data_IF_486866581498
#
_entry.id   IF_486866581498
#
_cell.length_a   1.000
_cell.length_b   1.000
_cell.length_c   1.000
_cell.angle_alpha   90.00
_cell.angle_beta   90.00
_cell.angle_gamma   90.00
#
_symmetry.space_group_name_H-M   'P 1'
#
loop_
_entity.id
_entity.type
_entity.pdbx_description
1 polymer ?
#
# COMPACT_ATOMS: atom_id res chain seq x y z
N UNK A 1 15.99 -3.60 35.16
CA UNK A 1 16.44 -2.95 34.56
C UNK A 1 15.78 -3.57 32.71
N UNK A 2 14.68 -2.69 32.29
CA UNK A 2 13.79 -3.34 31.75
C UNK A 2 14.39 -3.39 29.90
N UNK A 3 14.16 -4.63 29.53
CA UNK A 3 14.81 -4.83 28.53
C UNK A 3 14.28 -4.30 27.25
N UNK A 4 14.51 -3.16 26.80
CA UNK A 4 13.63 -2.42 25.83
C UNK A 4 13.71 -3.41 24.13
N UNK A 5 12.65 -4.17 24.19
CA UNK A 5 12.33 -4.93 22.93
C UNK A 5 11.88 -3.96 21.91
N UNK A 6 13.31 -4.09 21.11
CA UNK A 6 12.95 -3.12 19.60
C UNK A 6 12.38 -4.03 18.95
N UNK A 7 11.09 -4.50 18.85
CA UNK A 7 10.28 -5.22 17.84
C UNK A 7 10.07 -5.02 16.56
N UNK A 8 11.42 -5.34 15.77
CA UNK A 8 11.65 -4.97 14.86
C UNK A 8 10.53 -5.76 13.29
N UNK A 9 9.51 -4.88 13.78
CA UNK A 9 8.31 -5.18 12.90
C UNK A 9 8.54 -4.83 11.17
N UNK A 10 8.86 -5.87 10.56
CA UNK A 10 9.18 -5.47 8.63
C UNK A 10 8.89 -4.09 8.19
N UNK A 11 9.79 -3.53 8.23
CA UNK A 11 9.34 -1.60 7.91
C UNK A 11 8.93 -2.15 6.28
N UNK A 12 7.46 -1.75 6.16
CA UNK A 12 7.14 -1.52 4.65
C UNK A 12 7.78 -0.26 4.42
N UNK A 13 8.47 -0.12 2.98
CA UNK A 13 9.18 1.10 2.28
C UNK A 13 8.39 1.88 1.88
N UNK A 14 8.74 3.01 2.00
CA UNK A 14 8.06 4.24 1.07
C UNK A 14 8.94 4.72 0.38
N UNK A 15 8.57 6.04 -0.82
CA UNK A 15 9.04 6.91 -1.37
C UNK A 15 8.55 8.20 -0.91
N UNK A 16 10.25 9.01 -0.87
CA UNK A 16 9.50 10.53 -0.57
C UNK A 16 8.45 11.12 -1.66
N UNK A 17 7.43 11.79 -1.24
CA UNK A 17 6.66 12.31 -2.38
C UNK A 17 6.92 13.63 -3.16
N UNK A 18 8.22 13.99 -2.78
CA UNK A 18 8.89 14.87 -3.28
C UNK A 18 10.55 14.91 -3.96
N UNK A 19 10.81 13.93 -3.33
CA UNK A 19 12.58 13.83 -3.79
C UNK A 19 12.51 12.07 -4.41
N UNK A 20 11.55 11.50 -4.13
CA UNK A 20 11.11 9.89 -4.77
C UNK A 20 12.16 9.19 -3.78
N UNK A 21 13.39 9.57 -3.21
CA UNK A 21 13.94 8.30 -2.26
C UNK A 21 13.45 8.18 -1.27
N UNK A 22 14.23 6.55 -1.71
CA UNK A 22 13.48 5.54 -0.15
C UNK A 22 13.94 5.83 1.15
N UNK A 23 12.73 5.46 1.64
CA UNK A 23 12.78 5.57 3.50
C UNK A 23 11.65 4.15 3.86
N UNK A 24 11.58 4.36 5.43
CA UNK A 24 10.89 3.48 6.26
C UNK A 24 9.73 4.30 6.10
N UNK A 25 8.36 3.04 5.96
CA UNK A 25 7.34 3.83 6.01
C UNK A 25 6.95 4.25 7.69
N UNK A 26 5.96 5.29 7.51
CA UNK A 26 5.57 6.05 8.72
C UNK A 26 7.11 7.09 9.14
N UNK A 27 8.10 7.62 8.22
CA UNK A 27 8.49 8.58 8.96
C UNK A 27 7.87 9.66 8.53
N UNK A 28 8.35 10.93 9.40
CA UNK A 28 7.27 11.87 9.55
C UNK A 28 8.21 12.97 8.71
N UNK A 29 9.35 12.80 8.33
CA UNK A 29 10.40 13.65 7.58
C UNK A 29 10.98 12.85 6.96
N UNK A 30 11.41 13.34 5.25
CA UNK A 30 12.08 13.07 4.86
C UNK A 30 13.58 12.94 5.03
N UNK A 31 15.20 12.25 5.39
CA UNK A 31 15.91 12.66 6.03
C UNK A 31 16.76 13.07 4.39
N UNK A 32 16.50 13.56 3.15
CA UNK A 32 16.78 13.32 2.46
C UNK A 32 16.89 14.78 1.71
N UNK A 33 15.85 15.05 1.76
CA UNK A 33 15.26 16.83 0.92
C UNK A 33 14.49 17.32 2.61
N UNK A 34 14.32 16.90 3.95
CA UNK A 34 13.69 17.55 4.74
C UNK A 34 11.88 17.52 4.89
N UNK A 35 11.12 17.33 3.41
CA UNK A 35 10.24 17.48 3.59
C UNK A 35 9.24 16.44 4.36
N UNK A 36 7.93 17.23 4.63
CA UNK A 36 6.98 16.54 5.75
C UNK A 36 6.13 15.09 4.52
N UNK A 37 6.65 14.03 5.05
CA UNK A 37 5.58 13.26 4.83
C UNK A 37 4.30 13.32 5.11
N UNK A 38 3.36 12.34 4.32
CA UNK A 38 2.30 11.84 4.73
C UNK A 38 1.99 11.13 6.06
N UNK A 39 1.47 11.42 6.79
CA UNK A 39 0.61 11.09 8.66
C UNK A 39 0.31 9.80 8.25
N UNK A 40 0.68 8.68 9.42
CA UNK A 40 0.24 6.88 9.06
C UNK A 40 -1.27 6.99 8.71
N UNK A 41 -2.34 7.99 9.45
CA UNK A 41 -3.63 7.76 9.21
C UNK A 41 -3.96 7.60 7.67
N UNK A 42 -3.42 8.84 6.94
CA UNK A 42 -3.32 8.99 5.55
C UNK A 42 -2.85 7.92 4.65
N UNK A 43 -1.73 7.65 5.24
CA UNK A 43 -1.02 6.19 4.69
C UNK A 43 -1.66 4.93 3.98
N UNK A 44 -2.68 5.02 6.13
CA UNK A 44 -3.24 3.60 6.38
C UNK A 44 -4.69 3.62 5.24
N UNK A 45 -5.09 4.87 5.14
CA UNK A 45 -6.35 4.99 4.41
C UNK A 45 -5.94 4.42 2.88
N UNK A 46 -5.11 5.42 2.28
CA UNK A 46 -4.36 5.13 0.90
C UNK A 46 -4.55 3.23 0.56
N UNK A 47 -3.84 2.53 1.72
CA UNK A 47 -3.02 1.06 2.00
C UNK A 47 -4.58 0.51 1.32
N UNK A 48 -5.78 0.59 2.31
CA UNK A 48 -6.99 0.24 2.83
C UNK A 48 -7.74 0.56 0.78
N UNK A 49 -7.85 1.62 0.12
CA UNK A 49 -8.31 2.05 -0.93
C UNK A 49 -7.48 1.20 -1.82
N UNK A 50 -6.38 1.20 -1.93
CA UNK A 50 -5.53 0.38 -3.03
C UNK A 50 -6.37 -1.39 -2.88
N UNK A 51 -5.81 -1.84 -2.02
CA UNK A 51 -6.25 -3.17 -1.98
C UNK A 51 -7.86 -3.02 -2.15
N UNK A 52 -8.78 -2.21 -2.05
CA UNK A 52 -10.02 -2.42 -2.61
C UNK A 52 -9.98 -2.41 -3.94
N UNK A 53 -9.47 -1.27 -4.53
CA UNK A 53 -9.40 -1.21 -6.01
C UNK A 53 -8.48 -2.57 -6.92
N UNK A 54 -7.63 -2.94 -5.85
CA UNK A 54 -7.41 -4.17 -6.49
C UNK A 54 -7.93 -5.76 -6.79
N UNK A 55 -8.73 -5.57 -5.69
CA UNK A 55 -9.73 -7.00 -5.37
C UNK A 55 -11.31 -6.53 -6.39
N UNK A 56 -11.78 -5.09 -6.36
CA UNK A 56 -12.68 -4.75 -7.69
C UNK A 56 -12.20 -5.33 -8.69
N UNK A 57 -10.73 -4.99 -9.60
CA UNK A 57 -10.31 -5.53 -10.54
C UNK A 57 -10.56 -6.85 -11.11
N UNK A 58 -10.26 -7.66 -9.88
CA UNK A 58 -9.98 -9.36 -9.83
C UNK A 58 -11.15 -9.87 -10.27
N UNK A 59 -12.20 -9.09 -9.66
CA UNK A 59 -13.77 -9.88 -9.32
C UNK A 59 -14.47 -9.48 -10.98
N UNK A 60 -14.07 -8.19 -11.34
CA UNK A 60 -14.19 -7.71 -12.93
C UNK A 60 -13.76 -9.00 -13.92
N UNK A 61 -12.61 -8.75 -13.71
CA UNK A 61 -11.74 -10.11 -14.46
C UNK A 61 -12.49 -11.27 -14.68
N UNK A 62 -12.61 -11.71 -13.09
CA UNK A 62 -13.48 -13.07 -13.23
C UNK A 62 -14.72 -12.68 -13.86
N UNK A 63 -15.74 -12.25 -13.47
CA UNK A 63 -16.92 -12.15 -14.11
C UNK A 63 -17.14 -12.26 -15.70
N UNK A 64 -16.25 -11.41 -16.23
CA UNK A 64 -16.23 -11.42 -17.99
C UNK A 64 -15.68 -12.74 -18.13
N UNK A 65 -14.44 -13.71 -17.77
CA UNK A 65 -14.50 -15.16 -17.87
C UNK A 65 -15.48 -15.96 -18.18
N UNK A 66 -15.95 -15.28 -16.49
CA UNK A 66 -17.50 -16.53 -16.83
C UNK A 66 -18.72 -16.23 -17.25
N UNK A 67 -19.17 -15.16 -18.19
CA UNK A 67 -19.59 -14.93 -19.03
C UNK A 67 -19.15 -15.16 -20.12
N UNK A 68 -18.17 -14.77 -20.59
CA UNK A 68 -17.50 -15.70 -21.81
C UNK A 68 -17.31 -17.49 -21.95
N UNK A 69 -17.69 -17.72 -20.97
CA UNK A 69 -17.31 -18.94 -20.85
C UNK A 69 -19.24 -19.63 -20.86
N UNK A 70 -20.31 -19.01 -20.53
CA UNK A 70 -21.69 -19.21 -20.15
C UNK A 70 -21.74 -19.12 -22.01
N UNK A 71 -21.80 -18.13 -22.47
CA UNK A 71 -22.27 -17.52 -24.12
C UNK A 71 -21.44 -18.43 -24.95
N UNK A 72 -20.30 -19.05 -24.52
CA UNK A 72 -19.92 -20.95 -25.49
C UNK A 72 -20.69 -22.03 -24.85
N UNK A 73 -21.67 -21.96 -24.10
CA UNK A 73 -22.65 -22.90 -23.70
C UNK A 73 -23.26 -23.68 -24.16
N UNK A 74 -23.79 -22.74 -25.58
CA UNK A 74 -24.71 -23.15 -26.57
C UNK A 74 -24.10 -23.91 -27.54
#
# INVERSE_FOLDING_TARGET
MERHQTTKRGSAMGFCVNCGQQHADGTKFCRYCGNQQPGEQLLQHLRMEAQQIHNIRLQIQAQQANSYQQQRRW
#
